data_IF_144227104718
#
_entry.id   IF_144227104718
#
_cell.length_a   1.000
_cell.length_b   1.000
_cell.length_c   1.000
_cell.angle_alpha   90.00
_cell.angle_beta   90.00
_cell.angle_gamma   90.00
#
_symmetry.space_group_name_H-M   'P 1'
#
loop_
_entity.id
_entity.type
_entity.pdbx_description
1 polymer ?
#
# COMPACT_ATOMS: atom_id res chain seq x y z
N UNK A 1 1.38 -6.67 -37.42
CA UNK A 1 1.79 -6.88 -35.51
C UNK A 1 0.04 -5.82 -35.34
N UNK A 2 -0.36 -5.37 -34.16
CA UNK A 2 -1.69 -4.67 -33.49
C UNK A 2 -0.27 -3.98 -32.28
N UNK A 3 -0.38 -2.63 -33.06
CA UNK A 3 0.97 -1.76 -32.07
C UNK A 3 -0.21 -1.45 -30.95
N UNK A 4 -1.08 -0.83 -31.14
CA UNK A 4 -2.04 -0.43 -29.80
C UNK A 4 -2.19 -1.24 -28.80
N UNK A 5 -2.00 -2.51 -28.64
CA UNK A 5 -2.09 -3.28 -27.95
C UNK A 5 -0.35 -3.80 -27.10
N UNK A 6 0.79 -3.31 -27.59
CA UNK A 6 1.94 -3.38 -27.37
C UNK A 6 1.96 -2.61 -25.70
N UNK A 7 2.38 -2.63 -24.44
CA UNK A 7 2.85 -1.94 -23.84
C UNK A 7 4.38 -2.42 -23.04
N UNK A 8 4.51 -1.41 -22.74
CA UNK A 8 5.58 -1.18 -21.73
C UNK A 8 5.75 0.28 -20.90
N UNK A 9 5.92 -0.34 -19.89
CA UNK A 9 6.18 0.97 -18.86
C UNK A 9 7.13 1.22 -17.94
N UNK A 10 8.20 2.06 -18.09
CA UNK A 10 9.75 1.79 -17.51
C UNK A 10 9.15 2.37 -16.33
N UNK A 11 10.50 1.41 -14.93
CA UNK A 11 9.83 2.01 -13.87
C UNK A 11 8.66 1.73 -13.04
N UNK A 12 8.20 0.15 -13.48
CA UNK A 12 7.12 -0.47 -13.31
C UNK A 12 7.22 -1.95 -13.10
N UNK A 13 5.82 -2.30 -12.73
CA UNK A 13 6.13 -4.15 -12.71
C UNK A 13 6.86 -4.53 -14.32
N UNK A 14 6.47 -3.78 -15.18
CA UNK A 14 7.11 -4.05 -16.68
C UNK A 14 8.93 -3.90 -17.33
N UNK A 15 9.26 -2.98 -15.81
CA UNK A 15 10.35 -2.70 -15.79
C UNK A 15 11.18 -2.58 -14.02
N UNK A 16 11.94 -3.33 -13.39
CA UNK A 16 12.27 -3.22 -12.01
C UNK A 16 13.78 -3.95 -11.59
N UNK A 17 13.99 -3.59 -10.62
CA UNK A 17 15.15 -4.59 -10.12
C UNK A 17 14.60 -5.69 -8.87
N UNK A 18 14.79 -7.29 -9.48
CA UNK A 18 14.57 -8.32 -7.86
C UNK A 18 15.50 -7.78 -7.15
N UNK A 19 16.49 -7.71 -7.32
CA UNK A 19 18.18 -7.51 -6.53
C UNK A 19 18.86 -6.47 -7.58
N UNK A 20 20.43 -6.70 -6.71
CA UNK A 20 21.09 -5.47 -6.84
C UNK A 20 21.86 -5.51 -8.54
N UNK A 21 21.40 -6.74 -9.17
CA UNK A 21 21.88 -7.30 -10.11
C UNK A 21 20.62 -7.88 -11.14
N UNK A 22 19.81 -8.29 -10.76
CA UNK A 22 18.82 -9.15 -11.52
C UNK A 22 17.61 -7.60 -11.83
N UNK A 23 16.92 -7.66 -13.18
CA UNK A 23 16.45 -6.90 -13.99
C UNK A 23 15.15 -7.36 -14.47
N UNK A 24 13.89 -7.21 -14.02
CA UNK A 24 12.85 -7.91 -14.79
C UNK A 24 12.91 -7.02 -16.08
N UNK A 25 12.57 -7.72 -17.58
CA UNK A 25 11.75 -6.61 -18.48
C UNK A 25 10.66 -7.47 -19.00
N UNK A 26 9.43 -6.56 -19.38
CA UNK A 26 8.53 -7.46 -19.22
C UNK A 26 7.35 -6.75 -20.80
N UNK A 27 6.83 -7.11 -21.23
CA UNK A 27 6.19 -6.38 -22.63
C UNK A 27 4.91 -7.08 -22.32
N UNK A 28 3.88 -6.23 -23.01
CA UNK A 28 2.27 -7.09 -23.41
C UNK A 28 2.17 -6.67 -24.57
N UNK A 29 2.14 -7.74 -25.29
CA UNK A 29 1.44 -7.39 -26.69
C UNK A 29 -0.34 -7.85 -27.20
N UNK A 30 -1.04 -7.90 -28.35
CA UNK A 30 -2.11 -8.51 -28.11
C UNK A 30 -1.98 -10.27 -28.28
N UNK A 31 -2.92 -11.01 -27.96
CA UNK A 31 -2.82 -12.68 -27.93
C UNK A 31 -2.74 -13.17 -29.42
N UNK A 32 -1.35 -13.54 -29.26
CA UNK A 32 -0.75 -14.65 -30.44
C UNK A 32 0.01 -13.78 -31.66
N UNK A 33 -0.14 -12.60 -31.48
CA UNK A 33 0.46 -11.31 -32.53
C UNK A 33 1.34 -11.42 -32.34
N UNK A 34 2.77 -12.28 -31.62
CA UNK A 34 4.05 -11.93 -31.71
C UNK A 34 4.36 -13.39 -31.94
N UNK A 35 5.54 -13.59 -33.04
CA UNK A 35 6.19 -14.82 -33.37
C UNK A 35 7.31 -14.46 -31.96
N UNK A 36 8.27 -13.29 -31.86
CA UNK A 36 9.36 -13.06 -31.35
C UNK A 36 9.69 -11.67 -30.87
N UNK A 37 10.11 -11.96 -29.28
CA UNK A 37 10.53 -10.36 -28.91
C UNK A 37 11.40 -10.38 -28.07
N UNK A 38 12.81 -9.50 -28.59
CA UNK A 38 14.43 -8.97 -28.28
C UNK A 38 14.63 -8.17 -27.49
N UNK A 39 14.45 -8.17 -26.58
CA UNK A 39 15.22 -6.73 -25.82
C UNK A 39 16.97 -6.84 -25.98
N UNK A 40 17.08 -5.70 -26.03
CA UNK A 40 18.32 -5.16 -26.15
C UNK A 40 18.41 -3.73 -25.50
N UNK A 41 19.96 -3.85 -24.79
CA UNK A 41 20.25 -3.23 -23.53
C UNK A 41 21.40 -2.86 -23.63
N UNK A 42 21.96 -1.79 -22.86
CA UNK A 42 23.26 -1.15 -22.99
C UNK A 42 23.27 -0.23 -21.23
N UNK A 43 24.76 0.43 -20.91
CA UNK A 43 24.80 0.44 -19.90
C UNK A 43 24.75 2.35 -20.11
N UNK A 44 23.52 3.08 -19.45
CA UNK A 44 23.48 4.59 -19.78
C UNK A 44 24.70 5.42 -20.06
N UNK A 45 25.63 4.67 -18.85
CA UNK A 45 27.39 5.44 -19.34
C UNK A 45 28.31 5.01 -20.12
N UNK A 46 27.90 4.42 -21.08
CA UNK A 46 28.28 3.83 -22.35
C UNK A 46 29.15 5.24 -23.19
N UNK A 47 30.05 5.53 -23.57
CA UNK A 47 30.79 6.47 -24.21
C UNK A 47 30.69 6.54 -25.33
N UNK A 48 30.46 4.88 -26.38
CA UNK A 48 30.94 5.30 -27.97
C UNK A 48 28.86 5.12 -28.69
N UNK A 49 29.75 5.70 -29.75
CA UNK A 49 28.58 6.18 -30.64
C UNK A 49 28.45 5.16 -31.43
N UNK A 50 27.76 4.55 -32.28
CA UNK A 50 26.24 4.22 -32.00
C UNK A 50 26.75 3.36 -30.64
N UNK A 51 25.57 3.42 -29.35
CA UNK A 51 25.48 2.56 -28.95
C UNK A 51 25.81 1.37 -29.22
N UNK A 52 26.47 0.16 -28.48
CA UNK A 52 26.60 -0.94 -28.53
C UNK A 52 25.71 -1.75 -27.52
N UNK A 53 24.36 -2.57 -28.19
CA UNK A 53 23.47 -3.10 -27.43
C UNK A 53 23.91 -4.40 -27.02
N UNK A 54 23.62 -4.99 -25.77
CA UNK A 54 23.44 -6.83 -25.71
C UNK A 54 22.47 -7.04 -25.96
N UNK A 55 21.79 -8.16 -26.80
CA UNK A 55 20.58 -9.15 -26.93
C UNK A 55 20.32 -9.75 -25.95
N UNK A 56 19.52 -9.91 -25.83
CA UNK A 56 18.45 -11.14 -25.22
C UNK A 56 17.01 -11.63 -25.84
N UNK A 57 16.87 -12.61 -26.23
CA UNK A 57 15.33 -13.07 -26.31
C UNK A 57 14.15 -13.02 -25.23
N UNK A 58 12.92 -12.53 -25.12
CA UNK A 58 12.44 -12.48 -24.23
C UNK A 58 11.39 -13.75 -24.29
N UNK A 59 10.69 -14.55 -23.38
CA UNK A 59 9.71 -15.65 -23.34
C UNK A 59 8.55 -15.38 -22.82
N UNK A 60 7.64 -16.05 -23.66
CA UNK A 60 6.10 -15.94 -23.29
C UNK A 60 6.08 -16.37 -22.01
N UNK A 61 5.75 -15.70 -21.17
CA UNK A 61 5.72 -15.82 -19.51
C UNK A 61 4.44 -16.17 -18.94
N UNK A 62 3.04 -14.88 -19.80
CA UNK A 62 2.08 -15.59 -19.60
C UNK A 62 0.68 -15.33 -20.73
N UNK A 63 -0.48 -15.80 -20.48
CA UNK A 63 -1.47 -15.35 -21.38
C UNK A 63 -2.52 -14.91 -21.06
N UNK A 64 -3.27 -13.96 -21.15
CA UNK A 64 -4.80 -13.97 -20.76
C UNK A 64 -5.67 -14.29 -21.55
N UNK A 65 -6.74 -13.75 -21.56
CA UNK A 65 -8.29 -13.79 -22.40
C UNK A 65 -7.46 -12.77 -24.12
N UNK A 66 -7.00 -11.59 -23.89
CA UNK A 66 -6.55 -10.82 -24.53
C UNK A 66 -5.08 -10.51 -24.89
N UNK A 67 -4.73 -10.96 -24.36
CA UNK A 67 -2.87 -10.51 -24.68
C UNK A 67 -2.21 -11.74 -24.02
N UNK A 68 -0.56 -11.96 -24.30
CA UNK A 68 0.22 -12.35 -24.05
C UNK A 68 1.76 -11.62 -23.21
N UNK A 69 2.31 -11.76 -22.36
CA UNK A 69 2.94 -11.24 -21.39
C UNK A 69 4.42 -12.03 -21.56
N UNK A 70 5.43 -11.01 -22.27
CA UNK A 70 7.03 -11.61 -22.69
C UNK A 70 7.42 -11.17 -21.70
N UNK A 71 8.50 -11.72 -21.40
CA UNK A 71 9.27 -11.70 -20.05
C UNK A 71 10.87 -11.82 -20.68
N UNK A 72 11.87 -11.40 -19.66
CA UNK A 72 13.28 -12.08 -19.33
C UNK A 72 13.64 -11.40 -17.95
N UNK A 73 14.45 -12.19 -17.66
CA UNK A 73 15.64 -11.76 -16.37
C UNK A 73 16.65 -11.17 -16.98
N UNK A 74 17.13 -10.28 -16.66
CA UNK A 74 18.53 -9.90 -16.82
C UNK A 74 19.35 -9.82 -15.67
N UNK A 75 20.74 -10.42 -15.40
CA UNK A 75 21.49 -10.71 -15.06
C UNK A 75 22.48 -9.41 -15.41
N UNK A 76 22.38 -8.11 -15.23
CA UNK A 76 22.71 -6.81 -15.14
C UNK A 76 24.19 -6.81 -14.59
N UNK A 77 24.98 -6.36 -15.77
CA UNK A 77 26.44 -5.35 -14.82
C UNK A 77 26.21 -4.26 -14.63
N UNK A 78 24.98 -3.86 -15.14
CA UNK A 78 25.07 -2.15 -14.85
C UNK A 78 23.69 -2.10 -14.12
N UNK A 79 24.37 -0.67 -13.44
CA UNK A 79 23.00 -0.02 -12.67
C UNK A 79 21.80 1.17 -12.71
N UNK A 80 22.65 1.13 -14.30
CA UNK A 80 21.61 2.20 -14.93
C UNK A 80 21.75 1.54 -16.49
N UNK A 81 20.55 1.71 -17.16
CA UNK A 81 20.05 1.05 -18.71
C UNK A 81 19.56 1.34 -19.14
N UNK A 82 19.99 2.00 -20.57
CA UNK A 82 19.05 2.16 -21.77
C UNK A 82 19.03 0.40 -22.33
N UNK A 83 17.27 0.98 -22.91
CA UNK A 83 16.86 -0.33 -23.57
C UNK A 83 15.65 0.51 -24.49
N UNK A 84 16.04 -1.21 -25.58
CA UNK A 84 14.49 -0.84 -26.57
C UNK A 84 13.81 -2.29 -26.45
N UNK A 85 12.84 -2.61 -27.31
CA UNK A 85 12.74 -4.03 -27.97
C UNK A 85 12.72 -3.87 -29.19
N UNK A 86 12.96 -5.30 -29.99
CA UNK A 86 12.23 -5.34 -30.92
C UNK A 86 11.67 -6.46 -31.46
N UNK A 87 10.66 -6.63 -32.22
CA UNK A 87 9.47 -7.14 -31.60
C UNK A 87 8.78 -7.80 -33.76
N UNK A 88 8.90 -8.84 -33.40
CA UNK A 88 8.86 -9.92 -34.75
C UNK A 88 6.94 -10.41 -34.55
N UNK A 89 6.35 -10.44 -35.99
CA UNK A 89 5.16 -11.73 -35.45
C UNK A 89 5.30 -12.25 -36.82
N UNK A 90 6.61 -12.34 -37.04
CA UNK A 90 6.60 -13.26 -38.53
C UNK A 90 6.14 -12.66 -39.74
N UNK A 91 5.71 -11.39 -40.28
CA UNK A 91 5.57 -11.07 -41.57
C UNK A 91 6.19 -9.54 -41.01
N UNK A 92 6.62 -8.61 -40.35
CA UNK A 92 7.29 -7.71 -40.35
C UNK A 92 8.03 -7.41 -38.81
N UNK A 93 8.83 -6.80 -38.62
CA UNK A 93 9.84 -6.57 -37.22
C UNK A 93 10.03 -4.74 -36.98
N UNK A 94 9.61 -4.54 -36.09
CA UNK A 94 9.45 -3.28 -35.46
C UNK A 94 10.20 -3.33 -34.03
N UNK A 95 11.02 -1.71 -34.02
CA UNK A 95 11.73 -1.27 -32.75
C UNK A 95 10.90 -0.60 -31.82
N UNK A 96 10.91 -0.98 -31.07
CA UNK A 96 10.55 -0.31 -29.56
C UNK A 96 10.81 0.70 -28.23
N UNK A 97 10.96 2.02 -28.85
CA UNK A 97 11.72 2.24 -27.88
C UNK A 97 10.72 4.36 -27.27
N UNK A 98 10.69 4.60 -26.04
CA UNK A 98 10.37 5.99 -25.81
C UNK A 98 8.99 5.86 -26.65
N UNK A 99 7.90 5.32 -26.32
CA UNK A 99 6.76 4.90 -27.06
C UNK A 99 6.45 5.02 -28.51
N UNK A 100 7.57 4.93 -29.65
CA UNK A 100 7.33 5.01 -30.67
C UNK A 100 7.88 3.56 -31.84
N UNK A 101 7.22 2.86 -32.53
CA UNK A 101 7.64 2.24 -33.33
C UNK A 101 8.30 2.59 -34.46
N UNK A 102 9.51 1.91 -34.52
CA UNK A 102 10.21 2.60 -36.13
C UNK A 102 11.08 1.27 -36.94
N UNK A 103 11.21 1.12 -38.17
CA UNK A 103 12.21 -0.16 -38.82
C UNK A 103 13.69 0.18 -38.61
N UNK A 104 14.05 0.99 -37.81
CA UNK A 104 15.17 1.44 -37.65
C UNK A 104 15.53 2.15 -36.61
N UNK A 105 16.77 1.64 -36.07
CA UNK A 105 17.40 2.35 -34.69
C UNK A 105 17.91 3.85 -35.06
N UNK A 106 17.12 4.62 -33.97
CA UNK A 106 17.75 6.04 -34.19
C UNK A 106 18.94 6.37 -33.30
N UNK A 107 19.48 6.88 -33.50
CA UNK A 107 21.45 7.38 -32.54
C UNK A 107 20.60 8.97 -31.77
N UNK A 108 20.02 8.59 -30.76
CA UNK A 108 19.42 9.59 -30.42
C UNK A 108 19.19 8.90 -28.37
N UNK A 109 20.18 9.06 -27.64
CA UNK A 109 19.98 8.77 -26.65
C UNK A 109 18.73 9.15 -25.57
N UNK A 110 18.47 10.23 -25.85
CA UNK A 110 17.27 10.54 -25.05
C UNK A 110 16.05 9.76 -25.55
N UNK A 111 15.75 8.94 -26.36
CA UNK A 111 14.89 8.62 -27.08
C UNK A 111 14.26 7.09 -26.58
N UNK A 112 15.48 6.23 -26.12
CA UNK A 112 15.39 4.85 -25.87
C UNK A 112 14.42 4.98 -24.03
N UNK A 113 14.36 3.67 -23.85
CA UNK A 113 13.29 3.19 -22.59
C UNK A 113 15.09 3.01 -21.47
N UNK A 114 14.65 3.77 -20.19
CA UNK A 114 15.88 4.12 -19.45
C UNK A 114 15.06 3.42 -17.72
N UNK A 115 16.05 2.65 -17.31
CA UNK A 115 16.28 1.88 -16.04
C UNK A 115 17.21 3.14 -15.16
N UNK A 116 16.81 4.11 -14.53
CA UNK A 116 17.91 5.62 -14.67
C UNK A 116 18.58 5.02 -13.50
N UNK A 117 18.30 3.92 -12.34
CA UNK A 117 18.93 3.59 -11.44
C UNK A 117 18.52 1.65 -11.14
N UNK A 118 19.49 1.07 -10.54
CA UNK A 118 19.02 -0.29 -10.06
C UNK A 118 19.80 -0.30 -8.86
N UNK A 119 18.90 0.41 -7.65
CA UNK A 119 19.91 0.82 -6.57
C UNK A 119 19.37 -0.21 -5.23
N UNK A 120 20.13 -0.79 -4.65
CA UNK A 120 19.56 -1.67 -2.97
C UNK A 120 18.47 -0.90 -2.71
N UNK A 121 18.62 0.14 -2.14
CA UNK A 121 17.31 1.06 -1.63
C UNK A 121 16.07 1.02 -2.06
N UNK A 122 16.05 0.99 -3.21
CA UNK A 122 14.84 0.58 -4.38
C UNK A 122 13.99 -0.69 -4.60
N UNK A 123 14.96 -1.61 -4.07
CA UNK A 123 14.23 -3.42 -4.16
C UNK A 123 13.38 -3.31 -3.10
N UNK A 124 12.36 -3.38 -3.12
CA UNK A 124 11.53 -3.78 -2.45
C UNK A 124 11.97 -5.37 -1.79
N UNK A 125 12.02 -5.32 -0.56
CA UNK A 125 11.99 -6.70 0.40
C UNK A 125 11.01 -7.09 0.78
N UNK A 126 10.17 -7.94 -0.31
CA UNK A 126 8.55 -8.56 0.38
C UNK A 126 8.99 -9.67 1.00
N UNK A 127 7.83 -10.00 1.68
CA UNK A 127 8.22 -11.71 2.10
C UNK A 127 7.02 -12.50 1.46
N UNK A 128 8.04 -13.68 1.44
CA UNK A 128 7.51 -14.49 0.59
C UNK A 128 5.77 -14.96 0.14
N UNK A 129 5.45 -14.88 1.45
CA UNK A 129 3.94 -15.31 1.94
C UNK A 129 2.76 -13.92 0.44
N UNK A 130 3.14 -12.59 0.71
CA UNK A 130 2.69 -11.54 0.21
C UNK A 130 1.93 -11.52 -1.49
N UNK A 131 2.81 -12.51 -1.94
CA UNK A 131 2.40 -13.14 -3.61
C UNK A 131 1.65 -13.79 -3.58
N UNK A 132 0.80 -14.26 -2.38
CA UNK A 132 -0.34 -15.67 -2.43
C UNK A 132 -1.27 -14.88 -1.51
N UNK A 133 -1.30 -13.57 -1.08
CA UNK A 133 -2.02 -13.07 -0.14
C UNK A 133 -3.25 -12.79 -1.07
N UNK A 134 -4.48 -12.83 -0.55
CA UNK A 134 -5.44 -13.02 -0.58
C UNK A 134 -6.09 -12.11 0.99
N UNK A 135 -5.96 -10.90 0.65
CA UNK A 135 -6.38 -10.12 2.09
C UNK A 135 -7.88 -9.74 2.22
N UNK A 136 -8.60 -10.02 3.08
CA UNK A 136 -10.03 -9.23 3.50
C UNK A 136 -9.66 -8.47 4.35
N UNK A 137 -10.61 -6.73 3.80
CA UNK A 137 -10.16 -5.68 4.93
C UNK A 137 -11.42 -5.83 5.89
N UNK A 138 -11.60 -6.03 7.31
CA UNK A 138 -12.75 -6.03 8.47
C UNK A 138 -12.92 -4.44 8.89
N UNK A 139 -13.95 -3.89 8.95
CA UNK A 139 -14.11 -2.73 9.84
C UNK A 139 -15.16 -3.65 10.98
N UNK A 140 -14.60 -3.73 12.25
CA UNK A 140 -15.09 -4.73 13.01
C UNK A 140 -16.68 -3.96 13.46
N UNK A 141 -16.85 -2.93 13.89
CA UNK A 141 -17.92 -2.78 14.02
C UNK A 141 -19.08 -3.05 12.99
N UNK A 142 -18.57 -2.93 11.85
CA UNK A 142 -19.80 -3.24 11.10
C UNK A 142 -19.28 -4.89 10.28
N UNK A 143 -19.12 -5.50 11.19
CA UNK A 143 -18.47 -6.73 10.25
C UNK A 143 -19.19 -7.91 10.53
N UNK A 144 -19.51 -8.46 12.46
CA UNK A 144 -20.50 -9.01 12.74
C UNK A 144 -20.09 -8.86 14.21
N UNK A 145 -21.20 -9.66 14.98
CA UNK A 145 -21.33 -9.75 16.50
C UNK A 145 -20.72 -11.46 16.72
N UNK A 146 -20.64 -11.63 17.61
CA UNK A 146 -20.46 -12.91 17.87
C UNK A 146 -21.50 -13.80 17.56
N UNK A 147 -22.50 -13.52 16.77
CA UNK A 147 -23.76 -14.46 16.64
C UNK A 147 -24.55 -13.61 15.23
N UNK A 148 -24.18 -12.99 14.59
CA UNK A 148 -24.57 -12.37 13.19
C UNK A 148 -24.34 -11.77 12.69
N UNK A 149 -23.71 -11.89 11.05
CA UNK A 149 -22.97 -10.91 10.02
C UNK A 149 -23.95 -9.59 10.11
N UNK A 150 -23.33 -8.34 10.36
CA UNK A 150 -24.11 -7.16 10.68
C UNK A 150 -24.45 -6.66 9.17
N UNK A 151 -23.63 -7.09 8.12
CA UNK A 151 -23.89 -6.06 6.63
C UNK A 151 -25.73 -6.82 6.25
N UNK A 152 -26.07 -7.68 6.89
CA UNK A 152 -27.82 -7.83 6.50
C UNK A 152 -28.36 -6.58 7.00
N UNK A 153 -27.92 -6.28 8.63
CA UNK A 153 -28.40 -4.74 8.34
C UNK A 153 -28.56 -3.93 8.24
N UNK A 154 -26.93 -3.33 7.69
CA UNK A 154 -26.61 -2.24 7.09
C UNK A 154 -27.33 -1.91 5.71
N UNK A 155 -28.03 -3.18 4.79
CA UNK A 155 -29.15 -2.82 3.88
C UNK A 155 -30.25 -2.69 4.12
N UNK A 156 -30.83 -3.06 5.73
CA UNK A 156 -31.71 -2.17 5.85
C UNK A 156 -32.09 -0.73 6.40
N UNK A 157 -30.84 -0.52 7.16
CA UNK A 157 -31.01 1.27 7.19
C UNK A 157 -30.63 1.86 5.57
N UNK A 158 -29.91 1.54 4.86
CA UNK A 158 -29.79 1.90 3.61
C UNK A 158 -31.27 2.43 3.15
N UNK A 159 -32.03 1.64 2.51
CA UNK A 159 -33.57 1.72 2.64
C UNK A 159 -33.92 2.68 3.47
N UNK A 160 -33.97 2.70 4.57
CA UNK A 160 -34.69 4.19 5.30
C UNK A 160 -33.85 5.27 4.83
N UNK A 161 -33.20 5.59 4.33
CA UNK A 161 -32.74 6.82 4.03
C UNK A 161 -32.00 7.61 5.23
N UNK A 162 -31.62 6.56 6.34
CA UNK A 162 -31.02 6.91 7.58
C UNK A 162 -29.27 6.87 7.22
N UNK A 163 -29.13 7.78 7.47
CA UNK A 163 -27.18 7.89 7.76
C UNK A 163 -27.18 7.11 9.20
N UNK A 164 -26.36 6.08 8.52
CA UNK A 164 -26.08 4.96 9.60
C UNK A 164 -24.63 5.15 10.34
N UNK A 165 -24.80 6.03 11.22
CA UNK A 165 -23.75 7.15 12.37
C UNK A 165 -23.14 6.08 13.37
N UNK A 166 -22.90 4.67 12.58
CA UNK A 166 -21.51 3.74 13.61
C UNK A 166 -22.67 2.98 14.64
N UNK A 167 -21.76 1.88 15.08
CA UNK A 167 -22.26 1.19 16.33
C UNK A 167 -23.20 0.20 16.14
N UNK A 168 -22.94 -0.46 15.09
CA UNK A 168 -23.19 -1.78 14.80
C UNK A 168 -23.23 -2.58 15.81
N UNK A 169 -22.48 -2.88 16.66
CA UNK A 169 -22.14 -3.76 17.63
C UNK A 169 -21.36 -4.61 17.00
N UNK A 170 -20.74 -4.54 15.98
CA UNK A 170 -19.63 -5.73 15.68
C UNK A 170 -18.58 -5.45 16.70
N UNK A 171 -17.56 -6.62 16.99
CA UNK A 171 -16.80 -7.29 17.75
C UNK A 171 -15.85 -7.95 17.31
N UNK A 172 -14.68 -7.86 17.90
CA UNK A 172 -13.23 -9.20 17.32
C UNK A 172 -13.90 -10.08 17.53
N UNK A 173 -14.57 -10.82 18.42
CA UNK A 173 -15.30 -12.41 18.86
C UNK A 173 -15.83 -12.75 17.58
N UNK A 174 -16.72 -11.48 16.87
CA UNK A 174 -17.51 -11.77 15.40
C UNK A 174 -16.34 -12.24 14.78
N UNK A 175 -15.26 -11.75 14.60
CA UNK A 175 -14.04 -12.13 13.36
C UNK A 175 -13.82 -13.79 13.88
N UNK A 176 -13.63 -14.35 14.82
CA UNK A 176 -13.27 -15.40 15.71
C UNK A 176 -13.70 -16.16 15.04
N UNK A 177 -15.51 -15.88 15.70
CA UNK A 177 -16.62 -17.05 15.32
C UNK A 177 -17.09 -17.31 14.10
N UNK A 178 -16.49 -16.27 13.01
CA UNK A 178 -16.81 -16.62 11.90
C UNK A 178 -15.51 -17.04 10.39
N UNK A 179 -14.14 -17.57 11.26
CA UNK A 179 -12.95 -18.17 10.72
C UNK A 179 -13.14 -19.04 9.42
N UNK A 180 -14.27 -19.94 9.66
CA UNK A 180 -14.47 -20.45 8.36
C UNK A 180 -15.29 -20.38 7.38
N UNK A 181 -16.26 -19.19 7.80
CA UNK A 181 -15.93 -17.98 6.79
C UNK A 181 -15.22 -17.31 6.04
N UNK A 182 -14.45 -17.12 6.27
CA UNK A 182 -13.16 -16.35 5.57
C UNK A 182 -12.10 -17.57 4.79
N UNK A 183 -11.83 -18.76 5.58
CA UNK A 183 -11.67 -19.88 4.83
C UNK A 183 -12.34 -20.55 3.83
N UNK A 184 -13.15 -20.34 4.07
CA UNK A 184 -14.13 -20.77 2.53
C UNK A 184 -14.20 -19.67 1.49
N UNK A 185 -13.56 -18.54 2.02
CA UNK A 185 -13.70 -17.27 0.61
C UNK A 185 -12.34 -17.88 -0.19
N UNK A 186 -11.75 -18.36 0.87
CA UNK A 186 -9.76 -18.55 0.73
C UNK A 186 -8.84 -17.60 1.16
N UNK A 187 -9.50 -16.91 1.80
CA UNK A 187 -9.04 -15.69 2.91
C UNK A 187 -7.73 -16.29 3.76
N UNK A 188 -6.30 -15.59 3.17
CA UNK A 188 -5.60 -16.08 4.22
C UNK A 188 -4.45 -14.65 4.95
N UNK A 189 -4.79 -14.09 4.78
CA UNK A 189 -4.67 -12.66 5.61
C UNK A 189 -5.88 -11.83 5.71
N UNK A 190 -6.00 -11.30 7.07
CA UNK A 190 -7.14 -9.85 7.34
C UNK A 190 -6.35 -8.94 7.99
N UNK A 191 -6.91 -7.54 7.10
CA UNK A 191 -6.37 -6.67 7.30
C UNK A 191 -7.50 -6.03 8.57
N UNK A 192 -7.29 -5.72 9.58
CA UNK A 192 -8.63 -4.97 10.48
C UNK A 192 -8.43 -3.96 10.68
N UNK A 193 -9.05 -3.07 10.43
CA UNK A 193 -9.28 -1.40 10.84
C UNK A 193 -9.14 -1.26 12.03
N UNK A 194 -9.27 0.00 12.60
CA UNK A 194 -8.33 0.37 14.07
C UNK A 194 -9.06 -0.19 14.74
N UNK A 195 -8.77 -0.58 15.91
CA UNK A 195 -9.11 -1.65 16.97
C UNK A 195 -8.59 -0.68 18.51
N UNK A 196 -7.69 0.48 18.42
CA UNK A 196 -7.51 0.58 19.78
C UNK A 196 -8.38 1.19 20.16
N UNK A 197 -8.05 1.81 22.01
CA UNK A 197 -9.51 2.76 22.40
C UNK A 197 -9.37 4.15 21.90
N UNK A 198 -10.32 4.37 21.07
CA UNK A 198 -10.80 5.52 20.86
C UNK A 198 -12.51 6.23 21.19
N UNK A 199 -12.24 7.64 21.28
CA UNK A 199 -13.55 8.31 21.63
C UNK A 199 -14.70 7.88 20.10
N UNK A 200 -14.47 7.75 19.25
CA UNK A 200 -15.55 7.11 18.34
C UNK A 200 -15.49 6.26 17.48
N UNK A 201 -16.28 5.53 17.31
CA UNK A 201 -16.57 4.29 16.73
C UNK A 201 -15.78 3.64 15.58
N UNK A 202 -15.53 4.56 14.63
CA UNK A 202 -14.60 4.46 13.48
C UNK A 202 -13.15 4.18 14.32
N UNK A 203 -12.53 4.89 15.45
CA UNK A 203 -11.56 4.31 16.18
C UNK A 203 -10.09 4.95 15.15
N UNK A 204 -10.51 6.28 14.81
CA UNK A 204 -9.39 7.05 13.93
C UNK A 204 -8.80 7.71 15.06
N UNK A 205 -9.31 8.43 15.77
CA UNK A 205 -9.47 9.37 17.21
C UNK A 205 -8.97 8.32 18.46
N UNK A 206 -7.77 8.13 17.98
CA UNK A 206 -7.02 7.08 19.05
C UNK A 206 -7.23 7.77 20.58
N UNK A 207 -7.32 7.54 21.90
CA UNK A 207 -6.96 7.45 22.79
C UNK A 207 -5.47 7.03 23.07
N UNK A 208 -5.16 5.75 23.07
CA UNK A 208 -4.36 4.78 23.73
C UNK A 208 -3.95 3.73 22.68
N UNK A 209 -2.70 3.65 22.36
CA UNK A 209 -2.25 2.70 21.25
C UNK A 209 -1.14 1.61 21.65
N UNK A 210 -1.62 1.42 22.90
CA UNK A 210 -1.36 -0.12 23.63
C UNK A 210 -2.68 -0.78 24.43
N UNK A 211 -3.56 -0.42 24.23
CA UNK A 211 -4.80 -0.99 24.24
C UNK A 211 -5.52 -1.35 23.46
N UNK A 212 -6.68 -2.69 23.24
CA UNK A 212 -7.66 -2.44 22.03
C UNK A 212 -8.57 -2.22 22.81
N UNK A 213 -9.68 -1.07 22.18
CA UNK A 213 -10.83 -0.76 22.80
C UNK A 213 -11.99 -1.85 23.67
N UNK A 214 -12.64 -1.78 24.49
CA UNK A 214 -12.97 -2.67 25.57
C UNK A 214 -14.78 -2.51 24.98
N UNK A 215 -15.09 -1.61 23.81
CA UNK A 215 -16.49 -1.97 22.85
C UNK A 215 -16.27 -3.36 21.75
N UNK A 216 -14.72 -4.23 21.30
CA UNK A 216 -14.75 -4.72 20.41
C UNK A 216 -14.27 -5.68 21.12
N UNK A 217 -14.06 -6.08 22.94
CA UNK A 217 -13.95 -6.83 23.74
C UNK A 217 -12.47 -6.98 24.07
N UNK A 218 -11.45 -5.74 23.90
CA UNK A 218 -10.40 -5.36 24.41
C UNK A 218 -9.19 -6.87 24.45
N UNK A 219 -8.17 -6.51 25.04
CA UNK A 219 -7.07 -6.92 24.48
C UNK A 219 -7.32 -8.78 24.83
N UNK A 220 -7.93 -9.30 25.65
CA UNK A 220 -8.36 -10.30 25.69
C UNK A 220 -8.86 -11.08 24.53
N UNK A 221 -9.88 -10.38 23.66
CA UNK A 221 -10.60 -10.38 22.64
C UNK A 221 -9.79 -10.98 21.76
N UNK A 222 -8.91 -9.78 21.48
CA UNK A 222 -7.80 -9.45 20.22
C UNK A 222 -6.54 -11.06 20.53
N UNK A 223 -6.34 -11.41 21.63
CA UNK A 223 -5.51 -12.17 21.74
C UNK A 223 -6.40 -13.65 21.01
N UNK A 224 -7.49 -14.01 22.02
CA UNK A 224 -8.32 -14.57 21.20
C UNK A 224 -8.71 -14.72 19.33
N UNK A 225 -8.61 -13.74 18.84
CA UNK A 225 -8.95 -13.62 17.66
C UNK A 225 -8.02 -14.18 17.23
N UNK A 226 -6.12 -13.26 17.23
CA UNK A 226 -5.04 -13.74 16.77
C UNK A 226 -4.56 -15.23 16.69
N UNK A 227 -5.09 -16.10 18.39
CA UNK A 227 -5.01 -17.50 18.03
C UNK A 227 -5.40 -18.29 17.08
N UNK A 228 -6.73 -17.90 16.66
CA UNK A 228 -7.83 -18.58 16.25
C UNK A 228 -7.54 -18.14 14.80
N UNK A 229 -7.25 -17.03 14.06
CA UNK A 229 -6.43 -16.90 13.03
C UNK A 229 -5.71 -18.06 12.07
N UNK A 230 -4.40 -18.00 13.06
CA UNK A 230 -2.83 -18.12 12.84
C UNK A 230 -3.14 -19.64 13.03
N UNK A 231 -4.12 -19.94 13.80
CA UNK A 231 -4.09 -21.73 13.91
C UNK A 231 -5.09 -22.52 12.81
N UNK A 232 -5.39 -21.27 11.84
CA UNK A 232 -6.15 -21.64 10.60
C UNK A 232 -5.78 -20.90 9.43
N UNK A 233 -3.86 -20.83 9.47
CA UNK A 233 -2.85 -20.14 8.85
C UNK A 233 -3.12 -18.67 8.23
N UNK A 234 -4.05 -18.27 8.90
CA UNK A 234 -4.76 -16.55 8.48
C UNK A 234 -3.88 -15.40 9.29
N UNK A 235 -3.43 -14.74 8.12
CA UNK A 235 -2.10 -13.42 8.91
C UNK A 235 -3.00 -12.55 9.46
N UNK A 236 -2.33 -11.85 10.24
CA UNK A 236 -3.04 -10.42 10.52
C UNK A 236 -2.74 -9.58 10.50
N UNK A 237 -3.01 -8.51 9.62
CA UNK A 237 -2.23 -7.15 9.84
C UNK A 237 -3.74 -5.84 10.57
N UNK A 238 -2.97 -5.13 11.34
CA UNK A 238 -3.39 -4.33 12.22
C UNK A 238 -3.56 -2.86 11.68
N UNK A 239 -4.34 -1.98 11.63
CA UNK A 239 -4.28 -0.61 11.38
C UNK A 239 -3.34 0.26 12.53
N UNK A 240 -2.29 1.23 12.17
CA UNK A 240 -1.81 2.00 12.42
C UNK A 240 -1.88 3.15 12.34
N UNK A 241 -2.27 4.49 13.29
CA UNK A 241 -2.80 5.45 13.10
C UNK A 241 -2.03 6.28 13.75
N UNK A 242 -0.41 6.82 12.52
CA UNK A 242 0.65 7.25 13.58
C UNK A 242 0.61 8.73 13.02
N UNK A 243 -0.50 9.17 12.10
CA UNK A 243 -0.21 10.43 11.15
C UNK A 243 -1.08 11.64 12.41
N UNK A 244 -2.25 11.39 13.02
CA UNK A 244 -2.65 12.06 14.09
C UNK A 244 -3.07 11.31 15.18
N UNK A 245 -3.60 12.09 16.79
CA UNK A 245 -4.48 10.84 17.82
C UNK A 245 -5.76 11.65 17.95
N UNK A 246 -6.54 11.32 19.01
CA UNK A 246 -7.91 11.95 19.20
C UNK A 246 -7.05 13.03 20.07
N UNK A 247 -8.19 14.01 20.59
CA UNK A 247 -8.17 14.65 21.28
C UNK A 247 -7.67 14.58 22.93
N UNK A 248 -8.46 13.30 22.97
CA UNK A 248 -7.88 13.26 24.76
C UNK A 248 -6.52 12.19 24.75
N UNK A 249 -6.10 12.08 23.59
CA UNK A 249 -4.79 11.35 24.13
C UNK A 249 -4.15 12.02 24.60
N UNK A 250 -2.81 11.23 25.99
CA UNK A 250 -2.71 11.69 26.69
C UNK A 250 -1.71 13.04 26.42
N UNK A 251 -0.89 13.02 25.63
CA UNK A 251 0.11 14.47 25.04
C UNK A 251 -0.88 15.75 24.86
N UNK A 252 -1.86 15.15 23.89
CA UNK A 252 -2.58 16.54 23.77
C UNK A 252 -3.43 17.19 24.86
N UNK A 253 -4.11 16.35 25.23
CA UNK A 253 -4.92 16.69 26.64
C UNK A 253 -3.15 17.45 27.68
N UNK A 254 -2.46 16.81 27.86
CA UNK A 254 -1.24 17.56 28.63
C UNK A 254 -1.31 19.20 27.88
N UNK A 255 -1.11 19.45 26.52
CA UNK A 255 -0.77 20.09 25.74
C UNK A 255 -1.89 21.41 25.91
N UNK A 256 -3.25 20.99 26.10
CA UNK A 256 -4.54 21.67 26.29
C UNK A 256 -4.44 22.17 27.95
N UNK A 257 -4.20 21.22 28.85
CA UNK A 257 -3.99 21.61 30.32
C UNK A 257 -2.74 22.67 30.67
N UNK A 258 -2.15 22.37 29.90
CA UNK A 258 -0.48 23.17 30.69
C UNK A 258 0.43 24.22 29.34
N UNK A 259 -0.52 24.33 28.58
CA UNK A 259 -0.08 24.81 27.18
C UNK A 259 1.06 25.52 26.80
N UNK A 260 2.04 26.34 26.57
CA UNK A 260 2.83 26.42 26.11
C UNK A 260 4.21 25.93 27.30
N UNK A 261 3.88 24.89 28.53
CA UNK A 261 4.47 24.52 29.46
C UNK A 261 4.27 22.91 29.44
N UNK A 262 3.68 22.37 28.90
CA UNK A 262 3.87 21.38 28.44
C UNK A 262 4.92 20.87 27.37
N UNK A 263 5.39 19.45 28.05
CA UNK A 263 6.58 18.97 27.77
C UNK A 263 6.22 18.36 25.90
N UNK A 264 4.88 18.27 25.81
CA UNK A 264 4.55 17.38 24.41
C UNK A 264 4.28 18.51 23.72
N UNK A 265 4.99 19.87 23.67
CA UNK A 265 4.18 20.87 22.78
C UNK A 265 4.90 20.35 21.45
N UNK A 266 6.09 20.24 21.16
CA UNK A 266 6.86 19.61 19.90
C UNK A 266 6.05 18.04 19.09
N UNK A 267 5.55 17.39 20.17
CA UNK A 267 4.79 16.48 19.43
C UNK A 267 3.44 16.73 18.18
N UNK A 268 3.27 17.93 18.00
CA UNK A 268 2.35 18.41 17.29
C UNK A 268 2.79 19.56 16.44
N UNK A 269 2.12 19.43 15.31
CA UNK A 269 2.24 20.60 14.11
C UNK A 269 1.51 21.51 14.70
N UNK A 270 2.50 22.96 14.07
CA UNK A 270 1.24 24.32 14.14
C UNK A 270 0.30 24.22 15.45
N UNK A 271 1.18 23.94 16.62
CA UNK A 271 0.67 25.09 18.15
C UNK A 271 -0.03 26.40 18.20
N UNK A 272 -0.67 27.02 18.24
CA UNK A 272 -1.05 28.31 18.41
C UNK A 272 -1.84 28.56 19.75
N UNK A 273 -1.05 29.44 20.52
CA UNK A 273 -1.58 29.26 22.16
C UNK A 273 -2.57 30.68 22.07
N UNK A 274 -3.81 30.51 23.27
CA UNK A 274 -3.84 29.18 23.79
C UNK A 274 -4.68 28.33 23.05
N UNK A 275 -4.51 26.64 22.88
CA UNK A 275 -4.99 25.81 22.48
C UNK A 275 -5.91 25.33 23.43
N UNK A 276 -7.33 25.51 22.63
CA UNK A 276 -8.43 25.22 23.14
C UNK A 276 -9.61 24.61 22.35
N UNK A 277 -10.28 23.35 23.08
CA UNK A 277 -11.31 23.18 22.07
C UNK A 277 -12.38 23.96 21.22
N UNK A 278 -12.57 23.67 19.88
CA UNK A 278 -13.36 24.28 18.88
C UNK A 278 -14.75 24.36 19.71
N UNK A 279 -15.35 25.23 19.97
CA UNK A 279 -16.74 25.64 20.29
C UNK A 279 -17.72 25.42 19.13
N UNK A 280 -17.37 25.86 17.90
CA UNK A 280 -18.58 25.73 17.13
C UNK A 280 -17.71 24.91 15.83
N UNK A 281 -18.29 24.41 15.00
CA UNK A 281 -17.84 23.59 13.48
C UNK A 281 -17.10 24.99 12.62
N UNK A 282 -17.58 26.30 12.98
CA UNK A 282 -17.00 26.77 11.98
C UNK A 282 -15.43 27.72 12.40
N UNK A 283 -15.34 27.47 13.81
CA UNK A 283 -14.05 27.92 14.80
C UNK A 283 -12.97 26.89 13.89
N UNK A 284 -12.02 27.74 13.55
CA UNK A 284 -10.21 27.19 13.01
C UNK A 284 -9.59 27.20 14.08
N UNK A 285 -9.08 25.22 14.57
CA UNK A 285 -8.57 25.11 15.42
C UNK A 285 -7.01 25.81 15.55
N UNK A 286 -6.28 26.04 16.83
CA UNK A 286 -5.35 26.61 16.60
C UNK A 286 -3.92 25.68 16.83
N UNK A 287 -4.13 24.46 16.06
CA UNK A 287 -3.38 23.78 15.74
C UNK A 287 -3.59 22.97 14.51
N UNK A 288 -2.35 22.19 14.17
CA UNK A 288 -3.35 21.32 12.73
C UNK A 288 -3.93 20.15 13.01
N UNK A 289 -4.66 20.28 12.01
CA UNK A 289 -5.32 18.53 12.24
C UNK A 289 -5.52 17.59 11.27
N UNK A 290 -5.89 16.72 11.51
CA UNK A 290 -6.23 15.74 10.20
C UNK A 290 -7.51 15.61 9.17
N UNK A 291 -7.55 16.36 7.62
CA UNK A 291 -8.45 16.55 7.02
C UNK A 291 -9.86 17.72 7.97
N UNK A 292 -9.29 18.84 8.03
CA UNK A 292 -10.28 19.68 8.71
C UNK A 292 -10.90 18.67 10.21
N UNK A 293 -10.70 18.08 10.40
CA UNK A 293 -11.20 17.04 11.63
C UNK A 293 -10.63 17.50 13.16
N UNK A 294 -11.16 18.54 13.55
CA UNK A 294 -10.62 19.11 14.78
C UNK A 294 -10.62 18.45 16.01
N UNK A 295 -10.55 17.06 16.15
CA UNK A 295 -10.83 16.12 17.58
C UNK A 295 -9.85 15.36 17.02
N UNK A 296 -9.14 15.55 16.13
CA UNK A 296 -7.83 14.67 15.34
C UNK A 296 -6.51 15.83 15.44
N UNK A 297 -5.95 15.83 16.49
CA UNK A 297 -4.68 16.81 16.33
C UNK A 297 -3.55 16.02 15.66
N UNK A 298 -3.05 16.59 14.80
CA UNK A 298 -2.13 16.32 13.85
C UNK A 298 -0.75 15.55 14.42
N UNK A 299 0.11 14.51 14.58
CA UNK A 299 1.16 14.51 15.52
C UNK A 299 2.66 14.91 14.28
N UNK A 300 3.37 15.18 14.78
CA UNK A 300 4.79 15.93 14.17
C UNK A 300 5.81 14.03 14.14
N UNK A 301 5.84 13.75 13.29
CA UNK A 301 6.32 12.21 12.92
C UNK A 301 7.42 12.26 12.62
N UNK A 302 8.03 14.28 12.49
CA UNK A 302 9.65 14.19 12.14
C UNK A 302 10.28 14.01 13.80
N UNK A 303 9.76 14.64 14.99
CA UNK A 303 10.16 14.30 16.00
C UNK A 303 10.56 13.27 16.58
N UNK A 304 12.13 13.00 16.93
CA UNK A 304 12.62 11.88 17.78
C UNK A 304 11.61 11.13 18.64
N UNK A 305 11.02 11.93 19.66
CA UNK A 305 10.11 11.74 20.86
C UNK A 305 8.76 10.56 20.24
N UNK A 306 8.40 11.29 19.35
CA UNK A 306 7.19 10.59 18.88
C UNK A 306 7.11 9.94 18.39
N UNK A 307 8.64 9.45 17.22
CA UNK A 307 9.23 8.32 16.59
C UNK A 307 9.65 7.49 17.92
N UNK A 308 10.34 7.39 18.30
CA UNK A 308 10.17 6.57 19.61
C UNK A 308 9.43 5.55 20.37
N UNK A 309 8.23 6.66 20.44
CA UNK A 309 7.14 6.59 21.17
C UNK A 309 6.41 5.42 20.04
N UNK A 310 6.08 5.59 18.74
CA UNK A 310 5.47 4.89 17.87
C UNK A 310 6.33 3.15 17.57
N UNK A 311 7.43 3.17 17.75
CA UNK A 311 8.50 2.56 17.44
C UNK A 311 8.13 1.68 19.16
N UNK A 312 8.21 1.84 20.40
CA UNK A 312 7.85 1.12 21.08
C UNK A 312 6.16 0.57 20.71
N UNK A 313 5.06 1.23 20.51
CA UNK A 313 4.04 0.85 19.70
C UNK A 313 3.94 -0.48 18.93
N UNK A 314 4.70 -0.09 18.03
CA UNK A 314 4.67 -1.06 16.82
C UNK A 314 5.11 -2.88 17.91
N UNK A 315 7.14 -2.68 18.30
CA UNK A 315 7.22 -3.60 19.02
C UNK A 315 6.00 -4.16 20.18
N UNK A 316 5.11 -3.68 20.74
CA UNK A 316 4.64 -4.21 21.72
C UNK A 316 3.76 -5.03 21.04
N UNK A 317 2.73 -4.36 19.77
CA UNK A 317 1.64 -5.69 19.36
C UNK A 317 2.76 -6.14 17.92
#
# INVERSE_FOLDING_TARGET
>A
MKLDAILHIPMSEYCHGLDETHIVYRLRAAKGDLKKVTLYYADTACRVTPILFSAIPMELAASDLLHDYWQVVVNSPYDRVYYYFELDDGSETKLYYGDVFTDHLVDDRSQYFKLPFNHRADIAKVPDWVQDAIVYNIFPDSFATAREFISLILTELEFCGQTVKGKLGGTLRGVTVNVDYLKKLGINCVYVNPIFAAGEYHKYDLLDYFHVDPVFGGDGAFREMVEVLHANEIRIIIDGVFNHCGWHFFAFEDVVKNQEKSKYCKWFYHLEFPVERPETPDSYPTYACFAYERMMPKLDTSNPEVQDYFCEVGRYW
#
